data_IF_044534267957
#
_entry.id   IF_044534267957
#
_cell.length_a   1.000
_cell.length_b   1.000
_cell.length_c   1.000
_cell.angle_alpha   90.00
_cell.angle_beta   90.00
_cell.angle_gamma   90.00
#
_symmetry.space_group_name_H-M   'P 1'
#
loop_
_entity.id
_entity.type
_entity.pdbx_description
1 polymer ?
#
# COMPACT_ATOMS: atom_id res chain seq x y z
N UNK A 1 -48.43 33.21 14.79
CA UNK A 1 -48.64 31.57 14.80
C UNK A 1 -46.78 31.19 14.23
N UNK A 2 -45.70 30.88 14.81
CA UNK A 2 -44.60 30.67 14.16
C UNK A 2 -44.44 29.12 13.38
N UNK A 3 -44.47 29.03 11.95
CA UNK A 3 -44.76 27.64 11.60
C UNK A 3 -43.18 27.61 11.75
N UNK A 4 -42.62 26.72 12.72
CA UNK A 4 -40.99 26.39 12.98
C UNK A 4 -41.23 24.66 11.71
N UNK A 5 -40.28 25.14 10.94
CA UNK A 5 -39.84 24.18 9.61
C UNK A 5 -38.66 23.62 10.61
N UNK A 6 -38.81 21.78 11.22
CA UNK A 6 -37.73 21.28 11.55
C UNK A 6 -37.46 20.91 10.54
N UNK A 7 -35.71 20.89 10.29
CA UNK A 7 -35.01 20.09 9.21
C UNK A 7 -34.54 19.10 10.35
N UNK A 8 -35.01 17.88 9.81
CA UNK A 8 -34.61 16.51 10.49
C UNK A 8 -33.01 16.31 9.05
N UNK A 9 -32.35 16.25 9.09
CA UNK A 9 -31.13 15.79 8.67
C UNK A 9 -30.51 14.33 8.60
N UNK A 10 -31.97 13.74 7.83
CA UNK A 10 -31.92 12.32 7.87
C UNK A 10 -30.20 11.95 6.94
N UNK A 11 -29.74 10.92 7.51
CA UNK A 11 -28.62 10.51 7.11
C UNK A 11 -28.62 9.99 5.37
N UNK A 12 -27.82 10.24 4.60
CA UNK A 12 -27.63 10.04 3.69
C UNK A 12 -27.75 8.43 3.62
N UNK A 13 -29.14 8.22 2.74
CA UNK A 13 -29.54 6.21 2.74
C UNK A 13 -28.65 6.16 1.10
N UNK A 14 -28.24 4.87 1.28
CA UNK A 14 -27.01 4.56 0.26
C UNK A 14 -27.59 3.50 -0.49
N UNK A 15 -27.23 3.51 -1.90
CA UNK A 15 -28.40 3.28 -2.86
C UNK A 15 -27.94 1.56 -2.58
N UNK A 16 -27.28 1.30 -1.71
CA UNK A 16 -27.05 -0.64 -1.93
C UNK A 16 -26.88 -0.32 0.01
N UNK A 17 -27.65 -1.69 0.57
CA UNK A 17 -27.34 -2.09 1.95
C UNK A 17 -27.01 -3.26 1.98
N UNK A 18 -25.92 -4.29 3.31
CA UNK A 18 -26.01 -5.35 3.59
C UNK A 18 -27.09 -5.96 3.95
N UNK A 19 -27.62 -7.24 3.32
CA UNK A 19 -28.47 -8.38 3.52
C UNK A 19 -27.81 -8.72 4.79
N UNK A 20 -27.04 -9.35 4.22
CA UNK A 20 -26.11 -10.31 5.26
C UNK A 20 -24.47 -10.55 5.46
N UNK A 21 -23.97 -10.75 6.69
CA UNK A 21 -22.83 -10.57 6.56
C UNK A 21 -21.99 -11.96 7.66
N UNK A 22 -21.71 -12.55 6.77
CA UNK A 22 -21.16 -13.34 6.97
C UNK A 22 -19.79 -13.53 7.53
N UNK A 23 -18.63 -12.98 8.64
CA UNK A 23 -17.46 -12.74 8.84
C UNK A 23 -16.77 -14.20 8.71
N UNK A 24 -15.64 -13.54 7.93
CA UNK A 24 -14.58 -14.36 6.81
C UNK A 24 -14.95 -15.06 5.94
N UNK A 25 -16.27 -14.93 5.28
CA UNK A 25 -16.96 -15.95 4.22
C UNK A 25 -17.37 -14.66 3.11
N UNK A 26 -18.26 -14.30 3.36
CA UNK A 26 -18.99 -13.45 1.87
C UNK A 26 -19.79 -12.21 3.08
N UNK A 27 -19.95 -11.01 2.10
CA UNK A 27 -20.95 -9.89 2.18
C UNK A 27 -21.74 -9.79 1.07
N UNK A 28 -23.11 -10.25 1.31
CA UNK A 28 -24.34 -9.49 0.77
C UNK A 28 -24.81 -8.05 0.45
N UNK A 29 -24.71 -7.79 -0.60
CA UNK A 29 -25.40 -6.02 -0.70
C UNK A 29 -26.94 -6.20 -1.70
N UNK A 30 -27.60 -5.64 -1.45
CA UNK A 30 -28.56 -5.53 -2.11
C UNK A 30 -29.40 -4.21 -2.30
N UNK A 31 -29.44 -3.89 -3.95
CA UNK A 31 -30.25 -2.49 -4.03
C UNK A 31 -31.51 -2.05 -2.43
N UNK A 32 -31.00 -0.47 -2.05
CA UNK A 32 -32.03 0.01 -1.22
C UNK A 32 -33.37 -0.01 -1.95
N UNK A 33 -34.19 0.29 -1.18
CA UNK A 33 -35.81 0.28 -1.77
C UNK A 33 -35.95 1.83 -1.66
N UNK A 34 -34.99 1.98 -0.34
CA UNK A 34 -35.61 3.72 -0.49
C UNK A 34 -34.01 4.88 -0.89
N UNK A 35 -33.68 4.46 -1.42
CA UNK A 35 -32.43 5.15 -2.25
C UNK A 35 -33.32 6.41 -3.21
N UNK A 36 -33.22 7.41 -3.14
CA UNK A 36 -33.74 8.44 -3.82
C UNK A 36 -33.26 8.63 -5.43
N UNK A 37 -32.16 8.26 -5.70
CA UNK A 37 -31.67 8.83 -7.14
C UNK A 37 -31.92 7.64 -8.21
N UNK A 38 -30.85 7.26 -9.03
CA UNK A 38 -30.78 6.61 -9.95
C UNK A 38 -30.71 4.79 -9.18
N UNK A 39 -31.39 3.65 -9.69
CA UNK A 39 -31.77 2.37 -8.62
C UNK A 39 -30.44 1.64 -9.40
N UNK A 40 -29.87 0.87 -8.69
CA UNK A 40 -28.88 -0.08 -9.57
C UNK A 40 -29.20 -0.99 -10.55
N UNK A 41 -28.62 -1.52 -11.57
CA UNK A 41 -28.54 -2.26 -12.33
C UNK A 41 -28.76 -3.83 -12.12
N UNK A 42 -28.53 -3.79 -10.70
CA UNK A 42 -28.03 -5.28 -10.33
C UNK A 42 -29.19 -5.96 -9.16
N UNK A 43 -29.79 -6.65 -9.09
CA UNK A 43 -30.58 -7.58 -8.23
C UNK A 43 -29.39 -7.66 -6.78
N UNK A 44 -28.74 -8.31 -6.94
CA UNK A 44 -27.24 -8.78 -5.78
C UNK A 44 -26.25 -8.54 -5.79
N UNK A 45 -25.07 -8.26 -4.95
CA UNK A 45 -23.87 -8.35 -5.16
C UNK A 45 -23.59 -9.48 -4.33
N UNK A 46 -22.64 -10.66 -4.73
CA UNK A 46 -22.10 -10.89 -3.30
C UNK A 46 -20.87 -11.00 -3.45
N UNK A 47 -19.83 -10.51 -2.14
CA UNK A 47 -18.00 -11.11 -2.30
C UNK A 47 -17.88 -11.71 -1.23
N UNK A 48 -17.22 -12.32 -1.91
CA UNK A 48 -16.92 -14.29 -1.24
C UNK A 48 -15.34 -13.31 -1.07
N UNK A 49 -14.60 -14.15 0.54
CA UNK A 49 -13.79 -13.77 0.70
C UNK A 49 -13.38 -14.77 0.24
N UNK A 50 -12.23 -15.39 -0.74
CA UNK A 50 -11.25 -16.77 -1.18
C UNK A 50 -9.77 -16.02 -1.19
N UNK A 51 -9.22 -16.41 0.36
CA UNK A 51 -7.53 -16.38 0.69
C UNK A 51 -6.89 -16.41 -0.44
N UNK A 52 -7.03 -17.90 -1.41
CA UNK A 52 -6.13 -17.96 -1.97
C UNK A 52 -6.23 -17.85 -3.06
N UNK A 53 -5.18 -16.90 -4.02
CA UNK A 53 -5.04 -16.21 -5.78
C UNK A 53 -5.40 -17.02 -6.64
N UNK A 54 -4.90 -18.41 -6.52
CA UNK A 54 -5.15 -19.59 -7.73
C UNK A 54 -6.50 -19.94 -7.49
N UNK A 55 -6.95 -20.26 -6.48
CA UNK A 55 -8.76 -20.36 -6.05
C UNK A 55 -9.72 -19.31 -6.69
N UNK A 56 -8.87 -18.20 -6.44
CA UNK A 56 -9.84 -17.14 -6.91
C UNK A 56 -9.57 -16.74 -8.63
N UNK A 57 -8.32 -17.14 -9.18
CA UNK A 57 -8.21 -17.31 -10.71
C UNK A 57 -9.25 -18.37 -11.47
N UNK A 58 -9.13 -19.31 -11.10
CA UNK A 58 -9.64 -20.69 -10.78
C UNK A 58 -11.50 -20.45 -11.38
N UNK A 59 -11.93 -19.70 -10.16
CA UNK A 59 -13.23 -19.72 -10.16
C UNK A 59 -13.70 -18.27 -11.16
N UNK A 60 -12.46 -17.43 -11.51
CA UNK A 60 -12.87 -16.88 -12.45
C UNK A 60 -12.94 -17.45 -14.11
N UNK A 61 -12.05 -18.14 -14.07
CA UNK A 61 -11.73 -18.72 -15.74
C UNK A 61 -13.23 -19.53 -15.98
N UNK A 62 -14.03 -20.54 -14.54
CA UNK A 62 -14.76 -21.33 -15.07
C UNK A 62 -16.35 -20.44 -14.84
N UNK A 63 -16.27 -18.99 -14.81
CA UNK A 63 -17.32 -18.19 -14.25
C UNK A 63 -18.33 -18.13 -13.24
N UNK A 64 -17.88 -18.47 -12.40
CA UNK A 64 -17.89 -18.72 -10.77
C UNK A 64 -17.88 -17.31 -9.89
N UNK A 65 -17.05 -16.48 -10.60
CA UNK A 65 -16.87 -15.42 -10.12
C UNK A 65 -17.03 -14.27 -11.56
N UNK A 66 -17.65 -12.90 -11.10
CA UNK A 66 -17.47 -12.51 -12.37
C UNK A 66 -16.35 -11.50 -12.01
N UNK A 67 -16.15 -10.97 -10.49
CA UNK A 67 -14.72 -9.95 -10.87
C UNK A 67 -13.76 -10.92 -9.90
N UNK A 68 -12.54 -10.99 -10.07
CA UNK A 68 -11.04 -10.97 -9.04
C UNK A 68 -10.65 -10.04 -8.80
N UNK A 69 -10.34 -9.55 -7.40
CA UNK A 69 -9.39 -8.51 -7.12
C UNK A 69 -7.66 -9.29 -6.43
N UNK A 70 -6.79 -9.05 -6.56
CA UNK A 70 -5.35 -9.16 -5.59
C UNK A 70 -4.82 -10.57 -6.81
N UNK A 71 -4.55 -10.73 -7.79
CA UNK A 71 -4.24 -11.51 -8.58
C UNK A 71 -2.72 -11.27 -8.91
N UNK A 72 -2.08 -11.79 -9.07
CA UNK A 72 -0.22 -12.24 -9.40
C UNK A 72 -0.56 -11.89 -10.35
N UNK A 73 0.62 -11.19 -11.33
CA UNK A 73 0.68 -10.49 -13.09
C UNK A 73 0.73 -11.75 -13.60
N UNK A 74 1.71 -12.77 -13.33
CA UNK A 74 1.53 -13.67 -14.12
C UNK A 74 0.08 -14.41 -14.11
N UNK A 75 -0.21 -14.33 -13.49
CA UNK A 75 -1.95 -15.10 -13.49
C UNK A 75 -2.75 -14.38 -14.34
N UNK A 76 -2.61 -12.73 -13.99
CA UNK A 76 -2.86 -12.01 -15.13
C UNK A 76 -2.79 -12.52 -16.70
N UNK A 77 -1.59 -12.49 -17.06
CA UNK A 77 -0.94 -12.73 -18.15
C UNK A 77 -1.22 -14.40 -18.27
N UNK A 78 -2.03 -15.00 -17.70
CA UNK A 78 -2.28 -16.09 -17.41
C UNK A 78 -3.66 -16.46 -18.38
N UNK A 79 -4.62 -15.58 -17.54
CA UNK A 79 -6.64 -15.01 -17.92
C UNK A 79 -6.24 -15.00 -19.41
N UNK A 80 -5.04 -13.34 -19.79
CA UNK A 80 -5.57 -12.69 -20.85
C UNK A 80 -5.24 -14.31 -21.92
N UNK A 81 -4.44 -14.85 -21.80
CA UNK A 81 -3.61 -15.90 -23.03
C UNK A 81 -5.03 -16.82 -23.06
N UNK A 82 -5.88 -17.18 -22.34
CA UNK A 82 -7.37 -17.63 -22.08
C UNK A 82 -8.16 -17.18 -22.98
N UNK A 83 -8.60 -16.09 -23.01
CA UNK A 83 -9.57 -15.59 -23.73
C UNK A 83 -10.51 -15.21 -23.16
N UNK A 84 -10.82 -16.18 -21.91
CA UNK A 84 -12.19 -15.96 -21.38
C UNK A 84 -12.67 -15.05 -20.32
N UNK A 85 -11.86 -14.11 -20.17
CA UNK A 85 -12.06 -13.14 -19.27
C UNK A 85 -11.43 -11.97 -19.60
N UNK A 86 -12.35 -10.53 -19.49
CA UNK A 86 -11.36 -9.73 -20.10
C UNK A 86 -10.40 -9.07 -18.88
N UNK A 87 -9.21 -8.75 -19.23
CA UNK A 87 -8.25 -8.08 -18.61
C UNK A 87 -8.09 -7.03 -19.22
N UNK A 88 -8.40 -5.70 -17.95
CA UNK A 88 -8.05 -4.16 -18.44
C UNK A 88 -6.78 -3.88 -17.41
N UNK A 89 -5.62 -3.14 -17.95
CA UNK A 89 -4.78 -2.26 -17.65
C UNK A 89 -4.72 -1.30 -17.13
N UNK A 90 -4.79 -0.30 -16.39
CA UNK A 90 -4.96 1.06 -16.51
C UNK A 90 -3.83 1.66 -15.49
N UNK A 91 -2.84 2.58 -15.90
CA UNK A 91 -2.20 3.34 -14.95
C UNK A 91 -2.97 3.99 -13.50
N UNK A 92 -1.95 3.39 -12.79
CA UNK A 92 -2.24 3.29 -11.02
C UNK A 92 -1.71 4.59 -10.14
N UNK A 93 -2.33 4.99 -9.22
CA UNK A 93 -1.67 5.99 -8.23
C UNK A 93 -1.13 5.47 -6.86
N UNK A 94 -1.66 4.15 -7.14
CA UNK A 94 -1.02 3.41 -5.76
C UNK A 94 0.20 2.86 -5.63
N UNK A 95 0.87 2.88 -5.08
CA UNK A 95 2.37 2.74 -4.36
C UNK A 95 2.45 1.79 -3.25
N UNK A 96 3.26 1.11 -3.55
CA UNK A 96 4.03 -0.06 -2.72
C UNK A 96 5.31 0.82 -2.07
N UNK A 97 5.62 0.60 -0.45
CA UNK A 97 6.66 1.31 -0.36
C UNK A 97 6.65 0.71 1.26
N UNK A 98 8.54 0.83 1.66
CA UNK A 98 9.12 0.53 3.02
C UNK A 98 9.13 1.24 3.96
N UNK A 99 8.22 1.54 5.28
CA UNK A 99 8.00 2.27 5.78
C UNK A 99 9.20 1.76 7.18
N UNK A 100 10.18 2.48 7.01
CA UNK A 100 11.46 2.97 8.06
C UNK A 100 11.21 3.26 9.15
N UNK A 101 10.95 2.92 10.55
CA UNK A 101 10.56 3.71 11.54
C UNK A 101 11.51 4.49 12.15
N UNK A 102 11.42 5.58 11.53
CA UNK A 102 12.49 7.00 11.65
C UNK A 102 12.46 7.63 13.41
N UNK A 103 11.24 6.73 13.82
CA UNK A 103 11.52 7.62 15.80
C UNK A 103 12.29 6.47 16.88
N UNK A 104 12.26 5.37 16.27
CA UNK A 104 13.16 4.08 17.25
C UNK A 104 14.22 3.87 15.99
N UNK A 105 15.76 4.03 17.41
CA UNK A 105 17.06 2.79 17.00
C UNK A 105 16.49 1.52 16.30
N UNK A 106 17.18 1.10 15.15
CA UNK A 106 18.59 1.69 14.76
C UNK A 106 18.06 2.67 13.69
N UNK A 107 16.57 2.64 13.25
CA UNK A 107 16.34 3.43 11.65
C UNK A 107 16.13 5.00 11.71
N UNK A 108 16.53 5.10 13.47
CA UNK A 108 16.14 6.65 13.57
C UNK A 108 17.49 7.51 12.86
N UNK A 109 18.87 6.71 12.59
CA UNK A 109 19.92 7.47 11.94
C UNK A 109 19.58 7.10 10.31
N UNK A 110 20.16 8.67 10.26
CA UNK A 110 19.40 8.86 8.54
C UNK A 110 20.40 8.04 7.75
N UNK A 111 21.50 7.65 7.91
CA UNK A 111 22.84 6.93 6.96
C UNK A 111 22.51 5.83 7.11
N UNK A 112 21.79 5.37 7.64
CA UNK A 112 21.11 3.41 7.68
C UNK A 112 19.98 3.38 6.77
N UNK A 113 19.44 4.36 6.56
CA UNK A 113 17.86 4.42 5.66
C UNK A 113 19.05 4.54 4.27
N UNK A 114 19.36 5.52 4.05
CA UNK A 114 20.51 5.70 2.80
C UNK A 114 20.83 4.78 2.75
N UNK A 115 21.87 3.49 3.59
CA UNK A 115 22.07 2.08 3.45
C UNK A 115 20.54 1.39 2.72
N UNK A 116 20.34 1.45 2.91
CA UNK A 116 18.78 0.50 2.66
C UNK A 116 18.16 0.85 1.63
N UNK A 117 18.25 2.08 1.06
CA UNK A 117 17.49 2.80 -0.08
C UNK A 117 18.87 2.38 -1.33
N UNK A 118 19.33 2.84 -0.76
CA UNK A 118 21.01 2.19 -1.75
C UNK A 118 20.93 0.67 -2.34
N UNK A 119 21.08 -0.19 -1.20
CA UNK A 119 20.96 -1.64 -1.74
C UNK A 119 19.27 -1.95 -1.95
N UNK A 120 18.20 -1.42 -2.00
CA UNK A 120 17.34 -1.76 -2.62
C UNK A 120 17.16 -2.06 -4.00
N UNK A 121 17.35 -3.56 -4.43
CA UNK A 121 17.17 -3.97 -6.24
C UNK A 121 15.86 -3.32 -6.47
N UNK A 122 15.86 -2.21 -6.72
CA UNK A 122 13.96 -1.73 -7.75
C UNK A 122 14.36 -2.17 -8.54
N UNK A 123 15.36 -2.44 -9.64
CA UNK A 123 14.97 -2.74 -11.08
C UNK A 123 14.61 -4.12 -10.95
N UNK A 124 15.14 -4.63 -10.27
CA UNK A 124 14.73 -6.56 -10.03
C UNK A 124 13.28 -6.85 -9.56
N UNK A 125 12.86 -6.11 -8.89
CA UNK A 125 12.00 -5.95 -7.88
C UNK A 125 10.67 -5.77 -9.03
N UNK A 126 10.58 -4.49 -9.74
CA UNK A 126 9.55 -4.10 -10.67
C UNK A 126 9.45 -5.38 -12.33
N UNK A 127 11.41 -5.96 -12.38
CA UNK A 127 11.02 -6.58 -13.64
C UNK A 127 10.58 -8.36 -12.96
N UNK A 128 11.23 -8.41 -12.15
CA UNK A 128 11.27 -10.30 -11.57
C UNK A 128 9.81 -10.10 -10.80
N UNK A 129 9.34 -9.57 -10.04
CA UNK A 129 8.02 -9.60 -8.67
C UNK A 129 7.19 -9.18 -9.46
N UNK A 130 7.33 -7.86 -10.29
CA UNK A 130 5.79 -7.03 -10.79
C UNK A 130 5.99 -7.45 -11.95
N UNK A 131 6.72 -7.97 -12.66
CA UNK A 131 6.51 -8.32 -14.04
C UNK A 131 6.74 -7.14 -15.21
N UNK A 132 7.21 -6.07 -14.93
CA UNK A 132 7.18 -4.91 -15.24
C UNK A 132 5.81 -3.99 -14.94
N UNK A 133 4.98 -4.57 -14.70
CA UNK A 133 3.86 -3.73 -13.87
C UNK A 133 3.82 -2.56 -13.19
N UNK A 134 4.92 -2.35 -12.95
CA UNK A 134 5.33 -1.10 -11.81
C UNK A 134 6.37 -0.12 -12.61
N UNK A 135 6.06 1.55 -11.70
CA UNK A 135 7.12 2.11 -11.80
C UNK A 135 7.92 2.60 -10.78
N UNK A 136 9.06 2.64 -10.59
CA UNK A 136 9.73 2.67 -9.28
C UNK A 136 9.26 4.28 -9.53
N UNK A 137 8.98 4.65 -7.95
CA UNK A 137 8.76 6.43 -7.43
C UNK A 137 10.23 7.03 -7.69
N UNK A 138 9.92 8.35 -8.04
CA UNK A 138 10.58 9.75 -8.12
C UNK A 138 10.19 10.28 -7.45
N UNK A 139 10.65 10.88 -6.21
CA UNK A 139 10.50 11.82 -4.81
C UNK A 139 8.85 11.44 -4.49
N UNK A 140 8.24 12.07 -3.84
CA UNK A 140 7.13 11.73 -2.93
C UNK A 140 5.75 11.71 -3.57
N UNK A 141 5.58 12.35 -4.92
CA UNK A 141 4.83 12.79 -5.92
C UNK A 141 4.88 11.57 -6.92
N UNK A 142 4.16 10.26 -7.73
CA UNK A 142 3.91 9.51 -8.25
C UNK A 142 3.90 10.23 -9.79
N UNK A 143 3.97 9.26 -10.72
CA UNK A 143 4.14 9.89 -11.97
C UNK A 143 2.57 9.71 -12.29
N UNK A 144 2.35 10.47 -13.57
CA UNK A 144 0.90 10.76 -13.82
C UNK A 144 -0.24 11.76 -12.93
N UNK A 145 0.43 12.15 -11.98
CA UNK A 145 0.10 13.55 -10.81
C UNK A 145 0.67 14.99 -11.12
N UNK A 146 -0.15 15.52 -11.16
CA UNK A 146 0.32 17.28 -10.83
C UNK A 146 1.60 17.40 -9.88
N UNK A 147 2.32 17.85 -9.93
CA UNK A 147 3.57 18.08 -9.30
C UNK A 147 3.99 16.96 -8.71
N UNK A 148 4.30 15.76 -9.83
CA UNK A 148 5.34 15.05 -10.59
C UNK A 148 6.20 15.81 -11.22
N UNK A 149 7.82 15.79 -9.98
CA UNK A 149 9.23 16.46 -10.64
C UNK A 149 10.19 14.91 -11.29
N UNK A 150 10.30 15.18 -12.58
CA UNK A 150 11.09 14.14 -13.23
C UNK A 150 12.78 14.51 -13.49
N UNK A 151 12.70 15.45 -12.04
CA UNK A 151 14.75 15.61 -11.97
C UNK A 151 14.57 15.58 -10.61
N UNK A 152 13.45 15.26 -10.02
CA UNK A 152 13.90 14.69 -8.19
C UNK A 152 14.48 13.73 -7.70
N UNK A 153 15.55 13.73 -7.13
CA UNK A 153 16.53 12.48 -6.54
C UNK A 153 15.94 11.14 -6.57
N UNK A 154 16.18 10.28 -7.43
CA UNK A 154 15.39 8.71 -7.37
C UNK A 154 17.08 7.84 -6.78
N UNK A 155 16.74 7.09 -5.91
CA UNK A 155 17.48 5.82 -5.90
C UNK A 155 17.74 4.58 -6.54
N UNK A 156 18.88 4.17 -6.79
CA UNK A 156 19.20 3.71 -7.57
C UNK A 156 20.13 2.10 -6.54
N UNK A 157 19.79 0.95 -7.32
CA UNK A 157 20.88 0.13 -6.84
C UNK A 157 22.00 0.06 -6.81
N UNK A 158 23.04 0.12 -5.90
CA UNK A 158 24.34 1.13 -5.64
C UNK A 158 25.26 0.31 -3.99
N UNK A 159 25.38 -0.98 -4.30
CA UNK A 159 26.27 -1.41 -3.48
C UNK A 159 27.31 -0.67 -2.93
N UNK A 160 27.92 -0.10 -3.55
CA UNK A 160 29.13 1.22 -3.07
C UNK A 160 28.92 1.95 -2.26
N UNK A 161 27.93 2.60 -2.24
CA UNK A 161 26.60 3.24 -1.84
C UNK A 161 26.34 3.34 -0.66
N UNK A 162 25.82 2.29 -0.82
CA UNK A 162 25.24 1.43 0.50
C UNK A 162 26.20 1.22 1.82
N UNK A 163 26.89 0.58 1.32
CA UNK A 163 28.33 0.78 2.39
C UNK A 163 28.91 2.09 3.07
N UNK A 164 28.97 2.86 1.92
CA UNK A 164 29.65 3.99 2.26
C UNK A 164 28.68 4.73 3.43
N UNK A 165 26.92 4.78 3.02
CA UNK A 165 26.06 5.25 4.00
C UNK A 165 26.47 4.46 5.12
N UNK A 166 26.39 3.41 5.52
CA UNK A 166 26.41 2.07 6.26
C UNK A 166 27.47 2.67 7.49
N UNK A 167 28.83 3.12 6.41
CA UNK A 167 30.34 3.22 7.38
C UNK A 167 29.88 4.54 8.32
N UNK A 168 29.20 5.59 8.14
CA UNK A 168 28.44 6.53 8.25
C UNK A 168 27.47 6.33 9.59
N UNK A 169 27.02 5.50 9.91
CA UNK A 169 26.21 4.68 10.82
C UNK A 169 27.24 4.34 12.45
N UNK A 170 26.08 5.01 13.61
CA UNK A 170 27.44 5.42 14.65
C UNK A 170 27.07 3.29 15.66
N UNK A 171 25.76 3.06 15.64
CA UNK A 171 25.38 2.07 15.75
C UNK A 171 24.93 0.95 14.75
N UNK A 172 25.78 0.35 14.07
CA UNK A 172 25.41 -0.76 12.99
C UNK A 172 24.20 -1.41 13.40
N UNK A 173 23.52 -2.01 13.07
CA UNK A 173 22.37 -2.78 13.51
C UNK A 173 22.56 -4.45 13.16
N UNK A 174 23.19 -5.21 14.03
CA UNK A 174 23.25 -6.83 13.64
C UNK A 174 22.16 -7.85 12.72
N UNK A 175 20.43 -6.84 13.04
CA UNK A 175 19.68 -7.62 12.83
C UNK A 175 18.36 -6.45 12.81
N UNK A 176 17.05 -6.25 11.86
CA UNK A 176 16.22 -5.22 11.48
C UNK A 176 14.97 -6.71 11.58
N UNK A 177 14.01 -6.43 11.83
CA UNK A 177 12.65 -6.81 11.48
C UNK A 177 12.04 -6.62 10.48
N UNK A 178 11.34 -7.50 9.24
CA UNK A 178 10.56 -6.87 8.61
C UNK A 178 8.87 -7.75 8.12
N UNK A 179 8.34 -6.61 8.64
CA UNK A 179 6.37 -6.90 8.47
C UNK A 179 6.16 -6.84 7.85
N UNK A 180 5.34 -7.74 7.61
CA UNK A 180 4.65 -8.01 6.07
C UNK A 180 3.33 -8.98 6.66
N UNK A 181 2.41 -8.52 5.62
CA UNK A 181 1.35 -9.62 5.47
C UNK A 181 0.66 -10.21 4.28
N UNK A 182 -0.31 -11.28 4.12
CA UNK A 182 -0.69 -11.77 2.64
C UNK A 182 -1.59 -10.77 2.10
N UNK A 183 -1.69 -9.64 2.70
CA UNK A 183 -2.98 -8.78 2.03
C UNK A 183 -2.26 -8.68 0.54
N UNK A 184 -1.25 -8.41 0.05
CA UNK A 184 -0.94 -8.52 -1.14
C UNK A 184 0.33 -9.64 -1.34
N UNK A 185 0.35 -10.39 -2.72
CA UNK A 185 0.87 -11.70 -2.95
C UNK A 185 2.27 -10.85 -3.51
N UNK A 186 3.00 -10.04 -3.79
CA UNK A 186 3.94 -9.10 -4.27
C UNK A 186 4.87 -9.23 -2.72
N UNK A 187 4.40 -8.89 -1.29
CA UNK A 187 5.13 -8.49 -0.56
C UNK A 187 6.14 -9.19 0.08
N UNK A 188 5.84 -10.83 0.26
CA UNK A 188 6.49 -11.72 0.39
C UNK A 188 7.62 -12.07 -0.64
N UNK A 189 7.57 -12.10 -1.62
CA UNK A 189 8.78 -11.54 -2.86
C UNK A 189 9.51 -10.63 -2.37
N UNK A 190 8.78 -9.45 -2.13
CA UNK A 190 9.79 -7.58 -1.93
C UNK A 190 10.57 -8.04 -0.63
N UNK A 191 10.30 -8.77 0.37
CA UNK A 191 10.65 -8.72 2.02
C UNK A 191 11.78 -9.44 1.64
N UNK A 192 11.76 -11.04 1.03
CA UNK A 192 12.83 -12.07 0.71
C UNK A 192 14.34 -11.46 -0.35
N UNK A 193 13.66 -10.17 -1.12
CA UNK A 193 14.63 -9.49 -1.71
C UNK A 193 14.90 -8.27 -1.31
N UNK A 194 14.41 -7.74 0.06
CA UNK A 194 15.16 -6.81 0.71
C UNK A 194 15.99 -7.64 1.76
N UNK A 195 15.83 -8.64 2.48
CA UNK A 195 16.21 -9.58 3.02
C UNK A 195 17.56 -10.06 2.77
N UNK A 196 17.69 -10.28 1.31
CA UNK A 196 19.04 -11.09 0.62
C UNK A 196 19.86 -9.77 0.22
N UNK A 197 19.13 -8.71 -0.22
CA UNK A 197 20.16 -7.03 -0.53
C UNK A 197 20.53 -6.88 1.09
N UNK A 198 19.88 -6.47 1.99
CA UNK A 198 20.54 -6.38 3.19
C UNK A 198 21.62 -7.15 3.76
N UNK A 199 21.03 -8.49 3.52
CA UNK A 199 22.54 -9.57 3.78
C UNK A 199 23.67 -9.23 3.14
N UNK A 200 23.37 -8.84 2.32
CA UNK A 200 25.12 -8.35 1.34
C UNK A 200 25.82 -7.50 2.62
N UNK A 201 25.04 -6.64 2.78
CA UNK A 201 25.54 -5.77 3.77
C UNK A 201 25.93 -6.26 5.56
N UNK A 202 25.61 -7.24 5.65
CA UNK A 202 25.92 -7.83 7.12
C UNK A 202 24.71 -7.56 7.79
N UNK A 203 24.01 -7.56 7.61
CA UNK A 203 22.34 -7.01 8.41
C UNK A 203 21.22 -8.43 8.07
N UNK A 204 21.59 -8.96 9.17
CA UNK A 204 20.13 -9.76 9.37
C UNK A 204 19.00 -9.72 9.56
N UNK A 205 18.08 -9.13 8.49
CA UNK A 205 16.61 -9.14 8.54
C UNK A 205 15.81 -10.67 8.69
N UNK A 206 14.94 -10.24 10.03
CA UNK A 206 14.05 -11.27 10.41
C UNK A 206 12.59 -10.92 9.85
N UNK A 207 11.94 -11.91 8.89
CA UNK A 207 11.11 -11.78 8.10
C UNK A 207 9.75 -11.95 9.15
N UNK A 208 8.89 -11.17 9.47
CA UNK A 208 7.75 -11.20 10.08
C UNK A 208 6.24 -11.65 9.44
N UNK A 209 5.65 -12.64 9.31
CA UNK A 209 4.39 -13.00 8.73
C UNK A 209 3.39 -12.91 9.60
N UNK A 210 2.51 -11.46 9.63
CA UNK A 210 1.20 -11.45 10.36
C UNK A 210 -0.02 -11.68 9.73
N UNK A 211 -0.93 -12.03 10.44
CA UNK A 211 -2.24 -11.36 10.14
C UNK A 211 -2.54 -10.15 9.46
N UNK A 212 -2.94 -9.92 8.57
CA UNK A 212 -3.04 -8.15 7.75
C UNK A 212 -3.45 -6.97 9.16
N UNK A 213 -4.65 -7.71 10.07
CA UNK A 213 -4.76 -6.72 11.22
C UNK A 213 -4.18 -6.77 12.02
N UNK A 214 -3.17 -7.94 12.70
CA UNK A 214 -2.69 -7.85 13.51
C UNK A 214 -1.32 -6.84 13.05
N UNK A 215 -0.51 -6.50 11.66
CA UNK A 215 0.48 -6.04 11.13
C UNK A 215 -0.13 -4.56 11.38
N UNK A 216 -1.37 -4.16 11.08
CA UNK A 216 -2.03 -2.90 10.79
C UNK A 216 -2.04 -2.08 12.29
N UNK A 217 -2.10 -2.93 13.19
CA UNK A 217 -2.12 -2.47 14.69
C UNK A 217 -0.74 -2.14 14.77
N UNK A 218 0.05 -3.03 14.60
CA UNK A 218 2.02 -2.59 14.90
C UNK A 218 2.36 -1.58 14.13
N UNK A 219 1.94 -1.54 13.04
CA UNK A 219 2.18 -0.20 12.13
C UNK A 219 1.34 1.26 12.76
N UNK A 220 0.39 0.71 13.18
CA UNK A 220 -0.37 1.41 13.93
C UNK A 220 0.33 2.34 14.91
N UNK A 221 1.09 1.49 15.61
CA UNK A 221 1.82 2.09 17.13
C UNK A 221 3.01 2.22 16.63
N UNK A 222 3.97 2.09 15.95
CA UNK A 222 5.23 2.54 15.83
C UNK A 222 6.08 0.49 16.26
N UNK A 223 5.18 -0.08 16.18
CA UNK A 223 5.85 -1.70 16.67
C UNK A 223 6.79 -2.58 15.82
N UNK A 224 7.48 -1.61 15.00
CA UNK A 224 8.43 -2.57 13.94
C UNK A 224 9.63 -1.72 13.59
N UNK A 225 10.29 -2.22 12.78
CA UNK A 225 11.71 -1.99 12.12
C UNK A 225 11.31 -1.00 10.85
N UNK A 226 11.55 -2.35 10.12
CA UNK A 226 10.68 -2.25 8.56
C UNK A 226 9.39 -2.75 8.42
N UNK A 227 8.73 -1.95 7.45
CA UNK A 227 6.62 -2.79 7.42
C UNK A 227 6.95 -2.24 6.27
N UNK A 228 6.43 -2.89 5.29
CA UNK A 228 5.54 -2.56 3.73
C UNK A 228 4.17 -2.06 3.87
N UNK A 229 3.74 -1.67 2.93
CA UNK A 229 2.47 -1.70 2.23
C UNK A 229 1.76 -0.88 1.15
N UNK A 230 0.93 -0.35 1.20
CA UNK A 230 0.29 -0.27 -0.33
C UNK A 230 -0.50 0.99 0.00
N UNK A 231 -0.66 2.17 -0.76
CA UNK A 231 -1.31 3.53 -0.68
C UNK A 231 -1.50 4.07 -1.85
N UNK A 232 -2.66 4.46 -2.17
CA UNK A 232 -3.33 4.91 -3.10
C UNK A 232 -4.28 6.65 -2.47
N UNK A 233 -4.02 7.95 -2.97
CA UNK A 233 -4.80 8.47 -3.15
C UNK A 233 -6.43 8.86 -3.15
N UNK A 234 -6.95 8.91 -2.05
CA UNK A 234 -8.48 9.41 -1.85
C UNK A 234 -9.11 10.57 -3.27
N UNK A 235 -8.35 10.97 -3.63
CA UNK A 235 -8.70 12.23 -4.51
C UNK A 235 -7.18 12.55 -5.07
N UNK A 236 -7.11 12.76 -6.31
CA UNK A 236 -5.98 13.22 -7.40
C UNK A 236 -4.93 14.64 -7.05
N UNK A 237 -4.55 14.66 -5.96
CA UNK A 237 -3.90 15.97 -5.11
C UNK A 237 -2.47 15.55 -4.65
N UNK A 238 -1.67 16.16 -4.87
CA UNK A 238 -0.23 15.95 -3.99
C UNK A 238 -0.03 15.93 -2.83
N UNK A 239 -1.20 16.90 -2.17
CA UNK A 239 -1.84 17.30 -0.90
C UNK A 239 -1.56 15.74 -0.07
N UNK A 240 -2.46 14.78 -0.62
CA UNK A 240 -2.92 13.52 -0.06
C UNK A 240 -1.63 12.41 0.09
N UNK A 241 -0.55 12.90 -0.51
CA UNK A 241 0.68 12.52 -0.40
C UNK A 241 1.78 12.51 0.33
N UNK A 242 2.14 14.07 0.39
CA UNK A 242 2.89 15.09 1.19
C UNK A 242 1.92 14.85 2.45
N UNK A 243 0.88 15.14 2.85
CA UNK A 243 0.37 15.65 3.86
C UNK A 243 0.52 14.07 4.80
N UNK A 244 -0.07 13.23 4.21
CA UNK A 244 -0.20 11.65 5.27
C UNK A 244 1.27 11.20 5.52
N UNK A 245 2.16 11.38 4.33
CA UNK A 245 3.63 10.90 4.46
C UNK A 245 4.94 11.88 5.74
N UNK A 246 4.44 13.11 5.37
CA UNK A 246 5.44 14.12 6.12
C UNK A 246 5.04 15.22 7.28
N UNK A 247 3.55 14.90 7.36
CA UNK A 247 3.45 16.01 8.56
C UNK A 247 3.84 14.67 9.93
N UNK A 248 3.79 15.34 10.68
CA UNK A 248 4.27 15.27 12.24
C UNK A 248 2.97 14.59 13.06
N UNK A 249 1.98 15.40 12.65
CA UNK A 249 0.46 14.78 13.68
C UNK A 249 -0.13 13.30 12.61
N UNK A 250 0.49 13.10 11.73
CA UNK A 250 -0.34 11.95 11.32
C UNK A 250 0.33 10.70 11.74
N UNK A 251 1.29 10.21 12.48
CA UNK A 251 2.15 9.46 12.87
C UNK A 251 1.28 8.21 13.15
N UNK A 252 1.59 6.93 12.31
CA UNK A 252 0.79 5.53 12.96
C UNK A 252 -0.25 5.69 11.49
N UNK A 253 -1.20 5.01 11.69
CA UNK A 253 -2.49 4.92 10.80
C UNK A 253 -3.46 5.93 9.84
N UNK A 254 -3.20 6.89 10.73
CA UNK A 254 -3.31 8.39 9.77
C UNK A 254 -3.00 9.02 8.69
N UNK A 255 -1.89 8.20 8.59
CA UNK A 255 -0.49 8.47 7.60
C UNK A 255 0.43 8.05 7.24
N UNK A 256 1.37 8.82 8.53
CA UNK A 256 3.01 8.56 8.35
C UNK A 256 3.38 7.69 9.24
N UNK A 257 3.25 6.48 8.68
CA UNK A 257 3.57 4.86 8.79
C UNK A 257 5.00 5.29 8.89
N UNK A 258 6.12 6.07 8.89
CA UNK A 258 7.58 5.84 8.83
C UNK A 258 7.62 6.60 10.26
N UNK A 259 7.27 7.28 10.60
CA UNK A 259 7.88 8.13 12.78
C UNK A 259 7.85 9.37 12.11
N UNK A 260 8.12 9.51 10.62
CA UNK A 260 8.94 10.60 10.32
C UNK A 260 8.88 12.04 10.57
N UNK A 261 9.91 12.97 11.33
CA UNK A 261 9.58 14.23 12.14
C UNK A 261 10.46 15.36 11.19
N UNK A 262 10.35 16.28 11.10
CA UNK A 262 11.16 17.49 10.41
C UNK A 262 10.72 18.57 10.85
N UNK A 263 11.31 19.27 11.73
CA UNK A 263 10.52 21.03 12.05
C UNK A 263 10.20 21.40 10.64
N UNK A 264 10.70 21.53 9.59
CA UNK A 264 10.94 22.03 8.42
C UNK A 264 10.08 21.70 7.33
N UNK A 265 9.12 20.62 7.36
CA UNK A 265 8.28 20.21 6.85
C UNK A 265 7.18 20.38 6.92
N UNK A 266 6.63 20.79 8.33
CA UNK A 266 5.21 21.28 8.68
C UNK A 266 4.70 22.64 8.24
N UNK A 267 5.90 23.45 7.85
CA UNK A 267 5.19 24.89 7.03
C UNK A 267 5.31 24.65 5.36
N UNK A 268 5.81 23.77 4.50
CA UNK A 268 5.96 23.66 3.53
C UNK A 268 4.64 22.97 2.81
N UNK A 269 3.99 21.95 3.73
CA UNK A 269 2.67 21.51 3.35
C UNK A 269 1.38 21.93 4.08
N UNK A 270 1.70 23.14 4.96
CA UNK A 270 0.48 24.21 4.90
C UNK A 270 0.23 25.45 4.66
N UNK A 271 1.35 25.92 3.69
CA UNK A 271 1.25 26.86 2.99
C UNK A 271 0.14 26.95 2.09
N UNK A 272 -1.15 27.65 2.00
CA UNK A 272 -2.01 27.56 1.04
C UNK A 272 -1.38 28.33 0.21
#
# INVERSE_FOLDING_TARGET
MMRGLIWRRTPPVPAIYAEELQKGQQLVLVPNPHWAGDKPHFKRVSVKIIGESASRRLQLSRGDLDIADSLPVDQLSALKQEGKVAVAEYPSLRVTYLYLNNSKAPLNQVDLRRAVSWATDYQGMVKGILSGNGKQMRGPIPDGMWGFDATAMQYSFDEAKAKAALEKVKDKPASLTFLYSDNDPNWEPIALSTQASLGKLGINVKLEKLANATMRDRVGKGDYDIAIGNWSPDFADPYMFMNYWFESDKKGLPGNRSFYENKRSIPCCRRR
#
